data_IF_912542027717
#
_entry.id   IF_912542027717
#
_cell.length_a   1.000
_cell.length_b   1.000
_cell.length_c   1.000
_cell.angle_alpha   90.00
_cell.angle_beta   90.00
_cell.angle_gamma   90.00
#
_symmetry.space_group_name_H-M   'P 1'
#
loop_
_entity.id
_entity.type
_entity.pdbx_description
1 polymer ?
#
# COMPACT_ATOMS: atom_id res chain seq x y z
N UNK A 1 -24.45 -11.41 8.81
CA UNK A 1 -23.50 -12.13 8.03
C UNK A 1 -22.33 -11.33 7.64
N UNK A 2 -20.88 -11.14 7.66
CA UNK A 2 -19.82 -10.73 7.48
C UNK A 2 -20.02 -10.57 6.13
N UNK A 3 -19.69 -9.78 4.90
CA UNK A 3 -19.11 -10.25 3.72
C UNK A 3 -18.03 -10.52 3.42
N UNK A 4 -18.13 -11.67 3.62
CA UNK A 4 -16.37 -12.70 3.43
C UNK A 4 -16.18 -12.48 1.50
N UNK A 5 -16.07 -12.09 0.95
CA UNK A 5 -15.68 -11.35 -0.38
C UNK A 5 -15.15 -9.61 -0.01
N UNK A 6 -15.91 -8.81 0.52
CA UNK A 6 -15.41 -7.86 0.71
C UNK A 6 -14.08 -7.79 1.41
N UNK A 7 -13.87 -8.45 2.99
CA UNK A 7 -12.88 -8.75 3.53
C UNK A 7 -11.70 -8.80 2.62
N UNK A 8 -12.23 -10.31 1.79
CA UNK A 8 -11.13 -11.29 0.72
C UNK A 8 -10.87 -10.54 -0.01
N UNK A 9 -11.69 -9.09 -1.11
CA UNK A 9 -11.33 -8.29 -1.61
C UNK A 9 -10.09 -7.36 -1.21
N UNK A 10 -10.67 -7.14 -0.01
CA UNK A 10 -9.49 -5.87 0.48
C UNK A 10 -8.06 -6.65 1.08
N UNK A 11 -7.98 -7.89 1.62
CA UNK A 11 -6.79 -8.45 1.72
C UNK A 11 -6.38 -8.69 0.57
N UNK A 12 -6.53 -9.00 -0.46
CA UNK A 12 -6.54 -9.54 -1.77
C UNK A 12 -5.83 -7.86 -2.56
N UNK A 13 -6.36 -7.03 -2.48
CA UNK A 13 -6.12 -5.50 -2.77
C UNK A 13 -5.06 -5.14 -2.41
N UNK A 14 -4.72 -5.44 -0.75
CA UNK A 14 -3.92 -4.93 -0.15
C UNK A 14 -2.41 -5.13 -0.39
N UNK A 15 -2.82 -6.44 -1.01
CA UNK A 15 -1.36 -7.34 -1.32
C UNK A 15 -0.74 -6.47 -3.08
N UNK A 16 -1.99 -6.80 -3.57
CA UNK A 16 -1.28 -6.53 -4.92
C UNK A 16 -1.12 -4.64 -5.05
N UNK A 17 -1.08 -3.92 -4.04
CA UNK A 17 -0.88 -2.12 -4.10
C UNK A 17 0.33 -2.65 -3.45
N UNK A 18 0.79 -3.39 -2.41
CA UNK A 18 1.95 -3.72 -1.76
C UNK A 18 2.60 -3.68 -2.91
N UNK A 19 2.98 -5.35 -3.45
CA UNK A 19 3.52 -5.20 -4.40
C UNK A 19 4.14 -4.42 -5.20
N UNK A 20 3.13 -3.50 -6.24
CA UNK A 20 3.10 -2.62 -7.60
C UNK A 20 4.41 -1.56 -6.21
N UNK A 21 3.56 -1.15 -5.19
CA UNK A 21 4.55 -0.17 -4.47
C UNK A 21 5.93 -0.35 -4.26
N UNK A 22 6.10 -1.95 -4.14
CA UNK A 22 7.81 -2.25 -4.22
C UNK A 22 8.28 -2.39 -5.24
N UNK A 23 7.51 -3.04 -6.55
CA UNK A 23 7.85 -2.65 -7.73
C UNK A 23 8.43 -1.34 -8.90
N UNK A 24 7.52 -0.46 -8.15
CA UNK A 24 7.55 0.70 -8.81
C UNK A 24 8.68 1.14 -7.48
N UNK A 25 9.28 0.83 -6.34
CA UNK A 25 10.88 1.17 -5.68
C UNK A 25 11.54 0.81 -6.23
N UNK A 26 11.61 -0.26 -7.02
CA UNK A 26 12.62 -1.02 -7.89
C UNK A 26 13.04 -0.46 -9.18
N UNK A 27 12.16 -0.03 -9.59
CA UNK A 27 11.84 0.75 -10.90
C UNK A 27 12.24 2.14 -10.80
N UNK A 28 12.17 3.06 -9.92
CA UNK A 28 12.54 4.33 -9.74
C UNK A 28 13.75 4.49 -9.81
N UNK A 29 14.28 5.18 -11.05
CA UNK A 29 15.58 5.96 -11.20
C UNK A 29 15.34 7.05 -10.58
N UNK A 30 16.71 7.58 -9.97
CA UNK A 30 16.43 9.43 -10.07
C UNK A 30 16.48 10.33 -11.18
N UNK A 31 16.84 9.68 -12.51
CA UNK A 31 16.64 10.33 -13.32
C UNK A 31 15.43 10.49 -14.58
N UNK A 32 14.55 9.73 -13.53
CA UNK A 32 13.45 9.52 -14.08
C UNK A 32 12.20 10.20 -13.44
N UNK A 33 11.49 11.43 -13.52
CA UNK A 33 10.90 11.87 -13.26
C UNK A 33 9.56 11.45 -12.74
N UNK A 34 9.07 10.70 -14.02
CA UNK A 34 7.38 9.58 -13.82
C UNK A 34 7.64 8.93 -12.62
N UNK A 35 9.09 7.62 -12.37
CA UNK A 35 9.48 6.77 -11.89
C UNK A 35 8.89 6.91 -10.53
N UNK A 36 9.73 8.50 -10.25
CA UNK A 36 9.87 9.28 -9.32
C UNK A 36 8.30 9.33 -8.66
N UNK A 37 7.54 9.82 -9.20
CA UNK A 37 6.01 10.17 -9.27
C UNK A 37 5.03 9.14 -9.40
N UNK A 38 5.57 8.09 -9.79
CA UNK A 38 5.11 6.51 -9.63
C UNK A 38 5.17 6.10 -8.61
N UNK A 39 5.99 6.16 -8.00
CA UNK A 39 6.84 5.87 -6.37
C UNK A 39 5.68 6.38 -5.54
N UNK A 40 6.01 8.11 -5.06
CA UNK A 40 5.33 8.79 -4.53
C UNK A 40 3.82 8.33 -4.50
N UNK A 41 3.25 8.42 -5.59
CA UNK A 41 2.01 7.96 -5.83
C UNK A 41 1.80 6.38 -4.83
N UNK A 42 2.40 5.92 -4.81
CA UNK A 42 1.99 4.63 -3.94
C UNK A 42 2.40 5.10 -2.82
N UNK A 43 3.12 5.72 -2.62
CA UNK A 43 3.76 6.09 -1.00
C UNK A 43 2.68 6.66 -0.27
N UNK A 44 1.52 7.48 -0.86
CA UNK A 44 0.16 8.30 -0.51
C UNK A 44 -0.75 7.14 -0.38
N UNK A 45 -0.81 6.58 -1.60
CA UNK A 45 -2.14 4.94 -1.09
C UNK A 45 -2.04 4.46 -0.19
N UNK A 46 -0.59 3.60 -0.09
CA UNK A 46 -0.58 2.96 1.44
C UNK A 46 -0.69 3.48 2.48
N UNK A 47 0.07 4.91 2.77
CA UNK A 47 -0.32 5.78 3.59
C UNK A 47 -1.43 5.75 3.94
N UNK A 48 -2.40 6.47 3.10
CA UNK A 48 -3.69 6.80 3.07
C UNK A 48 -4.61 5.11 3.89
N UNK A 49 -4.32 4.04 3.33
CA UNK A 49 -4.88 2.97 3.77
C UNK A 49 -4.52 2.23 4.80
N UNK A 50 -3.57 2.71 5.36
CA UNK A 50 -3.27 2.34 6.46
C UNK A 50 -3.50 3.46 7.85
N UNK A 51 -3.93 4.78 7.52
CA UNK A 51 -4.39 5.66 7.93
C UNK A 51 -5.57 5.41 8.45
N UNK A 52 -6.51 5.30 7.29
CA UNK A 52 -7.78 4.90 7.23
C UNK A 52 -8.17 3.37 8.11
N UNK A 53 -7.65 2.64 8.41
CA UNK A 53 -7.49 1.21 9.18
C UNK A 53 -7.46 1.80 10.05
N UNK A 54 -6.02 2.08 10.80
CA UNK A 54 -5.96 3.00 12.28
C UNK A 54 -7.76 3.54 12.65
N UNK A 55 -8.36 4.85 11.68
CA UNK A 55 -9.22 5.51 12.09
C UNK A 55 -10.73 4.35 12.51
N UNK A 56 -10.64 3.40 11.61
CA UNK A 56 -11.56 2.21 11.39
C UNK A 56 -11.33 0.66 12.48
N UNK A 57 -10.53 0.82 13.00
CA UNK A 57 -10.02 -0.01 13.93
C UNK A 57 -9.81 -1.44 13.35
N UNK A 58 -9.11 -1.13 11.73
CA UNK A 58 -9.30 -2.76 11.12
C UNK A 58 -7.61 -2.70 11.28
N UNK A 59 -6.90 -3.94 11.91
CA UNK A 59 -6.02 -4.25 12.39
C UNK A 59 -5.06 -4.35 10.43
N UNK A 60 -3.97 -4.17 10.66
CA UNK A 60 -2.94 -4.10 9.18
C UNK A 60 -2.79 -5.58 8.51
N UNK A 61 -3.22 -6.14 9.37
CA UNK A 61 -3.15 -7.77 9.10
C UNK A 61 -4.32 -8.29 8.14
N UNK A 62 -5.88 -7.44 8.26
CA UNK A 62 -6.50 -7.71 7.77
C UNK A 62 -6.75 -7.08 6.35
N UNK A 63 -5.64 -5.86 6.29
CA UNK A 63 -5.94 -5.36 4.64
C UNK A 63 -3.94 -5.69 4.32
N UNK A 64 -3.95 -6.60 4.66
CA UNK A 64 -2.14 -6.94 4.40
C UNK A 64 -1.04 -5.72 3.88
N UNK A 65 -1.35 -4.95 4.72
CA UNK A 65 -0.33 -3.41 5.16
C UNK A 65 0.61 -3.37 6.21
N UNK A 66 0.82 -4.58 7.23
CA UNK A 66 1.70 -4.44 8.70
C UNK A 66 3.09 -4.57 8.44
N UNK A 67 3.60 -5.32 6.76
CA UNK A 67 5.12 -5.48 6.98
C UNK A 67 5.72 -4.31 6.45
N UNK A 68 5.08 -3.50 5.53
CA UNK A 68 5.29 -2.35 4.80
C UNK A 68 5.31 -0.67 5.26
N UNK A 69 6.23 -0.20 6.06
CA UNK A 69 6.28 0.96 6.25
C UNK A 69 6.53 1.98 4.90
N UNK A 70 5.78 3.09 4.78
CA UNK A 70 5.59 3.87 3.49
C UNK A 70 6.99 4.96 3.89
N UNK A 71 7.43 5.13 4.91
CA UNK A 71 8.80 6.30 5.36
C UNK A 71 9.99 5.85 4.96
N UNK A 72 10.02 4.55 5.14
CA UNK A 72 10.61 3.44 5.30
C UNK A 72 11.36 3.02 3.93
N UNK A 73 10.11 2.22 3.27
CA UNK A 73 10.31 1.16 1.81
C UNK A 73 9.72 2.00 0.98
N UNK A 74 8.94 3.25 0.47
CA UNK A 74 9.12 3.87 -0.37
C UNK A 74 9.46 5.09 -0.44
N UNK A 75 10.41 6.08 0.75
CA UNK A 75 10.79 7.18 0.28
C UNK A 75 12.44 6.88 0.37
#
# INVERSE_FOLDING_TARGET
MTNSTAINYLLDLGHLVKESALKAKISASSEDHFDLGYLAAYYEIVSLMQAQAEVFGIPLQEIALWDINPDRDLL
#
